data_IF_767169773438
#
_entry.id   IF_767169773438
#
_cell.length_a   1.000
_cell.length_b   1.000
_cell.length_c   1.000
_cell.angle_alpha   90.00
_cell.angle_beta   90.00
_cell.angle_gamma   90.00
#
_symmetry.space_group_name_H-M   'P 1'
#
loop_
_entity.id
_entity.type
_entity.pdbx_description
1 polymer ?
#
# COMPACT_ATOMS: atom_id res chain seq x y z
N UNK A 1 13.45 -4.24 -3.48
CA UNK A 1 13.94 -3.73 -1.81
C UNK A 1 13.26 -2.68 -1.82
N UNK A 2 13.54 -1.24 -2.60
CA UNK A 2 13.01 -0.07 -2.55
C UNK A 2 11.22 0.13 -2.35
N UNK A 3 10.75 -0.90 -2.94
CA UNK A 3 9.12 -0.96 -3.03
C UNK A 3 8.44 -1.76 -1.80
N UNK A 4 9.42 -2.79 -1.39
CA UNK A 4 8.67 -3.21 0.06
C UNK A 4 8.71 -2.49 1.12
N UNK A 5 9.64 -1.29 1.49
CA UNK A 5 9.62 0.04 2.56
C UNK A 5 9.12 0.94 2.12
N UNK A 6 8.75 1.29 1.49
CA UNK A 6 8.09 2.14 0.66
C UNK A 6 7.00 1.67 0.32
N UNK A 7 5.77 1.84 1.23
CA UNK A 7 4.39 0.99 0.81
C UNK A 7 3.73 2.00 1.02
N UNK A 8 2.96 2.17 -0.06
CA UNK A 8 1.67 3.10 -0.81
C UNK A 8 0.69 3.29 0.52
N UNK A 9 0.25 4.42 0.98
CA UNK A 9 -0.60 4.88 1.41
C UNK A 9 -2.07 5.52 0.81
N UNK A 10 -3.36 5.13 1.49
CA UNK A 10 -4.70 5.29 0.87
C UNK A 10 -5.09 6.44 1.65
N UNK A 11 -6.25 6.49 0.94
CA UNK A 11 -7.23 7.84 1.65
C UNK A 11 -8.44 7.98 0.68
N UNK A 12 -9.97 7.57 1.46
CA UNK A 12 -11.13 7.60 0.85
C UNK A 12 -12.54 7.56 1.58
N UNK A 13 -13.78 6.95 0.77
CA UNK A 13 -14.44 6.53 1.33
C UNK A 13 -14.27 4.96 0.89
N UNK A 14 -14.83 4.15 1.81
CA UNK A 14 -14.70 2.40 1.13
C UNK A 14 -16.52 2.84 1.67
N UNK A 15 -17.49 2.13 1.15
CA UNK A 15 -18.55 1.63 1.24
C UNK A 15 -18.66 0.24 1.87
N UNK A 16 -18.97 0.16 3.23
CA UNK A 16 -18.82 -1.13 3.70
C UNK A 16 -19.26 -1.84 3.31
N UNK A 17 -19.58 -3.65 3.32
CA UNK A 17 -19.97 -4.32 2.28
C UNK A 17 -19.62 -4.51 0.73
N UNK A 18 -19.24 -3.17 0.47
CA UNK A 18 -19.51 -3.22 -0.69
C UNK A 18 -18.45 -4.21 -1.62
N UNK A 19 -18.34 -4.45 -2.95
CA UNK A 19 -17.18 -4.71 -3.67
C UNK A 19 -16.69 -4.17 -4.68
N UNK A 20 -15.24 -4.61 -4.53
CA UNK A 20 -14.14 -3.43 -4.95
C UNK A 20 -13.46 -4.35 -6.25
N UNK A 21 -13.21 -4.50 -7.63
CA UNK A 21 -12.19 -4.51 -8.14
C UNK A 21 -11.19 -3.52 -8.43
N UNK A 22 -9.76 -4.24 -7.92
CA UNK A 22 -8.49 -3.26 -8.31
C UNK A 22 -8.02 -3.28 -9.86
N UNK A 23 -7.68 -2.25 -10.09
CA UNK A 23 -7.52 -1.74 -11.73
C UNK A 23 -6.19 -0.93 -11.23
N UNK A 24 -5.09 -1.49 -12.22
CA UNK A 24 -3.95 -0.66 -12.22
C UNK A 24 -3.28 -0.84 -13.69
N UNK A 25 -2.55 -0.29 -14.58
CA UNK A 25 -1.76 -0.33 -15.25
C UNK A 25 -0.76 -1.34 -15.35
N UNK A 26 0.00 -1.27 -14.83
CA UNK A 26 1.62 -1.98 -14.38
C UNK A 26 1.62 -2.25 -13.37
N UNK A 27 1.71 -3.49 -12.93
CA UNK A 27 2.58 -4.12 -11.55
C UNK A 27 3.25 -5.03 -11.51
N UNK A 28 4.56 -4.55 -10.53
CA UNK A 28 5.73 -5.41 -10.84
C UNK A 28 5.85 -6.05 -9.20
N UNK A 29 5.92 -6.00 -8.38
CA UNK A 29 5.66 -7.13 -7.27
C UNK A 29 4.36 -7.29 -6.71
N UNK A 30 3.33 -6.03 -7.31
CA UNK A 30 2.11 -6.13 -6.55
C UNK A 30 1.99 -5.41 -4.72
N UNK A 31 3.08 -4.73 -4.33
CA UNK A 31 3.06 -4.08 -3.25
C UNK A 31 1.38 -3.21 -3.14
N UNK A 32 1.21 -2.12 -3.95
CA UNK A 32 0.81 -0.94 -4.29
C UNK A 32 -1.12 -1.90 -4.44
N UNK A 33 -1.22 -3.23 -4.98
CA UNK A 33 -2.32 -3.41 -5.23
C UNK A 33 -2.61 -4.23 -3.82
N UNK A 34 -1.75 -5.09 -3.11
CA UNK A 34 -1.73 -5.75 -1.90
C UNK A 34 -2.46 -4.04 -0.78
N UNK A 35 -1.74 -2.95 -0.65
CA UNK A 35 -2.10 -2.07 0.80
C UNK A 35 -3.24 -1.36 -0.17
N UNK A 36 -3.73 -1.29 -1.13
CA UNK A 36 -4.92 -0.80 -1.12
C UNK A 36 -6.02 -1.73 -1.06
N UNK A 37 -6.07 -3.25 -1.41
CA UNK A 37 -6.55 -4.37 -1.06
C UNK A 37 -7.02 -4.24 0.79
N UNK A 38 -5.77 -4.38 1.34
CA UNK A 38 -5.75 -3.97 2.62
C UNK A 38 -6.71 -2.86 3.28
N UNK A 39 -6.29 -1.53 2.63
CA UNK A 39 -6.88 -0.47 2.82
C UNK A 39 -8.25 -0.65 2.86
N UNK A 40 -9.10 -1.21 2.25
CA UNK A 40 -10.53 -1.07 1.24
C UNK A 40 -11.16 -2.20 2.29
N UNK A 41 -10.32 -3.72 2.69
CA UNK A 41 -10.86 -4.72 3.43
C UNK A 41 -10.73 -3.73 5.11
N UNK A 42 -9.75 -3.19 5.52
CA UNK A 42 -9.79 -2.96 6.88
C UNK A 42 -10.95 -1.83 6.83
N UNK A 43 -11.48 -0.90 6.11
CA UNK A 43 -12.79 -0.32 6.26
C UNK A 43 -14.10 -1.10 5.92
N UNK A 44 -14.15 -2.28 5.89
CA UNK A 44 -15.14 -3.23 5.72
C UNK A 44 -15.62 -3.46 4.04
N UNK A 45 -14.78 -3.48 3.28
CA UNK A 45 -14.88 -2.91 1.69
C UNK A 45 -14.67 -4.66 1.57
N UNK A 46 -15.12 -5.57 0.09
CA UNK A 46 -14.68 -6.43 0.05
C UNK A 46 -13.93 -6.38 -1.36
N UNK A 47 -12.50 -7.03 -1.19
CA UNK A 47 -11.92 -6.86 -2.47
C UNK A 47 -12.30 -8.39 -3.42
N UNK A 48 -12.85 -8.48 -4.77
CA UNK A 48 -13.29 -9.23 -5.42
C UNK A 48 -12.46 -9.67 -6.29
N UNK A 49 -11.80 -8.93 -7.21
CA UNK A 49 -10.28 -9.30 -7.99
C UNK A 49 -9.75 -7.95 -8.20
N UNK A 50 -8.62 -8.17 -8.63
CA UNK A 50 -7.62 -7.70 -9.77
C UNK A 50 -7.33 -7.42 -11.08
N UNK A 51 -7.49 -6.34 -11.66
CA UNK A 51 -7.19 -6.67 -13.31
C UNK A 51 -5.87 -5.08 -13.61
N UNK A 52 -5.18 -5.98 -14.44
CA UNK A 52 -3.65 -5.04 -14.82
C UNK A 52 -3.70 -5.26 -16.12
N UNK A 53 -3.36 -4.02 -17.22
CA UNK A 53 -2.53 -4.14 -18.19
C UNK A 53 -1.57 -5.21 -18.35
N UNK A 54 -0.82 -4.62 -17.43
CA UNK A 54 0.36 -5.75 -17.13
C UNK A 54 0.90 -6.04 -16.25
N UNK A 55 1.35 -7.51 -16.30
CA UNK A 55 2.12 -8.22 -14.71
C UNK A 55 3.50 -8.32 -15.19
N UNK A 56 4.33 -7.47 -15.03
CA UNK A 56 5.65 -7.64 -14.89
C UNK A 56 6.33 -8.14 -14.01
N UNK A 57 5.44 -8.80 -12.97
CA UNK A 57 5.82 -9.89 -11.79
C UNK A 57 6.68 -11.56 -12.52
N UNK A 58 7.16 -12.23 -11.40
CA UNK A 58 7.80 -13.01 -11.94
C UNK A 58 7.44 -14.40 -11.69
N UNK A 59 6.41 -14.12 -10.21
CA UNK A 59 5.07 -15.53 -10.14
C UNK A 59 4.55 -15.54 -10.63
N UNK A 60 3.73 -14.20 -11.89
CA UNK A 60 2.51 -13.93 -11.77
C UNK A 60 1.01 -14.35 -10.93
N UNK A 61 1.42 -13.97 -9.88
CA UNK A 61 0.23 -13.92 -8.91
C UNK A 61 0.28 -13.03 -8.07
N UNK A 62 -0.37 -12.66 -7.28
CA UNK A 62 -0.33 -11.31 -6.30
C UNK A 62 -0.55 -12.14 -4.88
N UNK A 63 -1.36 -13.19 -4.66
CA UNK A 63 -1.17 -13.89 -3.44
C UNK A 63 0.25 -14.89 -3.14
N UNK A 64 0.40 -14.69 -2.25
CA UNK A 64 1.54 -15.62 -1.69
C UNK A 64 1.24 -17.20 -1.44
N UNK A 65 1.83 -17.95 -1.88
CA UNK A 65 1.66 -19.42 -1.70
C UNK A 65 2.36 -19.93 -0.45
N UNK A 66 0.90 -20.11 0.55
CA UNK A 66 1.36 -20.45 1.70
C UNK A 66 2.61 -21.26 1.96
N UNK A 67 3.06 -22.28 1.13
CA UNK A 67 4.12 -22.80 1.48
C UNK A 67 5.71 -22.22 1.76
N UNK A 68 5.52 -20.76 0.59
CA UNK A 68 6.50 -19.52 0.83
C UNK A 68 6.59 -18.61 2.11
N UNK A 69 4.85 -18.49 2.57
CA UNK A 69 4.94 -17.82 4.06
C UNK A 69 5.55 -18.66 5.01
N UNK A 70 5.23 -19.70 5.17
CA UNK A 70 5.66 -20.95 5.91
C UNK A 70 7.37 -20.56 6.15
N UNK A 71 7.79 -21.04 5.11
CA UNK A 71 9.31 -20.94 4.87
C UNK A 71 10.14 -19.87 5.29
N UNK A 72 9.46 -18.62 5.32
CA UNK A 72 9.78 -17.46 5.44
C UNK A 72 9.75 -17.32 7.03
N UNK A 73 8.24 -17.63 7.63
CA UNK A 73 8.17 -17.91 9.63
C UNK A 73 9.17 -18.73 9.63
N UNK A 74 9.27 -19.85 9.31
CA UNK A 74 10.33 -21.07 9.44
C UNK A 74 11.79 -20.46 10.03
N UNK A 75 11.78 -19.59 8.92
CA UNK A 75 13.09 -19.16 9.18
C UNK A 75 13.65 -17.76 9.71
N UNK A 76 12.75 -16.82 9.86
CA UNK A 76 12.98 -15.45 10.19
C UNK A 76 12.15 -15.20 11.28
N UNK A 77 10.90 -16.21 12.10
CA UNK A 77 10.22 -15.66 12.95
C UNK A 77 9.22 -14.67 12.43
N UNK A 78 9.06 -13.94 13.53
CA UNK A 78 8.29 -12.14 12.93
C UNK A 78 9.67 -11.05 13.14
N UNK A 79 11.16 -11.46 12.72
CA UNK A 79 11.71 -10.54 12.35
C UNK A 79 11.37 -9.75 10.50
N UNK A 80 10.68 -10.29 10.00
CA UNK A 80 10.08 -10.27 8.30
C UNK A 80 9.35 -8.62 9.10
N UNK A 81 7.87 -8.73 9.74
CA UNK A 81 7.08 -8.30 10.04
C UNK A 81 7.58 -7.53 11.03
N UNK A 82 8.65 -7.22 11.93
CA UNK A 82 9.23 -5.93 12.62
C UNK A 82 10.25 -4.92 11.15
N UNK A 83 10.85 -5.78 10.32
CA UNK A 83 11.32 -5.01 9.28
C UNK A 83 10.60 -4.06 8.17
N UNK A 84 9.98 -4.76 7.61
CA UNK A 84 8.79 -4.21 7.15
C UNK A 84 7.22 -3.62 7.59
N UNK A 85 6.77 -3.56 8.96
CA UNK A 85 5.71 -2.86 9.03
C UNK A 85 4.20 -3.61 8.87
N UNK A 86 4.53 -4.60 8.23
CA UNK A 86 3.24 -5.56 7.52
C UNK A 86 3.57 -7.41 8.10
N UNK A 87 2.41 -7.75 8.17
CA UNK A 87 2.64 -9.23 8.67
C UNK A 87 2.78 -10.00 7.61
N UNK A 88 3.88 -10.99 7.99
CA UNK A 88 4.61 -11.99 6.89
C UNK A 88 3.95 -12.64 5.85
N UNK A 89 2.53 -12.88 6.01
CA UNK A 89 0.88 -13.64 5.68
C UNK A 89 0.72 -12.39 4.30
N UNK A 90 1.04 -10.74 4.60
CA UNK A 90 0.42 -9.55 3.94
C UNK A 90 1.68 -9.88 2.60
N UNK A 91 2.84 -10.60 2.92
CA UNK A 91 3.55 -10.19 1.33
C UNK A 91 2.91 -10.87 -0.01
N UNK A 92 2.92 -10.05 -0.82
CA UNK A 92 2.77 -10.70 -2.00
C UNK A 92 3.61 -11.85 -2.73
N UNK A 93 3.46 -12.47 -3.91
CA UNK A 93 4.04 -13.76 -4.19
C UNK A 93 5.34 -13.72 -4.38
N UNK A 94 5.67 -12.47 -5.34
CA UNK A 94 7.10 -12.08 -6.11
C UNK A 94 7.86 -11.40 -4.26
N UNK A 95 7.04 -10.78 -3.54
CA UNK A 95 7.57 -10.00 -2.24
C UNK A 95 8.32 -11.65 -1.73
N UNK A 96 7.72 -12.23 -1.09
CA UNK A 96 8.09 -13.70 -0.62
C UNK A 96 8.82 -13.89 -1.28
N UNK A 97 8.79 -14.21 -2.31
CA UNK A 97 9.56 -15.14 -3.80
C UNK A 97 10.89 -14.40 -3.48
N UNK A 98 11.45 -13.16 -3.56
CA UNK A 98 12.46 -12.03 -3.35
C UNK A 98 13.17 -12.36 -1.81
N UNK A 99 12.47 -12.56 -0.35
CA UNK A 99 13.05 -12.71 0.58
C UNK A 99 13.60 -13.88 1.04
N UNK A 100 12.92 -15.03 0.70
CA UNK A 100 13.10 -16.52 0.06
C UNK A 100 14.58 -16.43 -0.25
N UNK A 101 15.14 -15.70 -1.54
CA UNK A 101 16.32 -15.58 -1.61
C UNK A 101 17.71 -15.58 -1.12
N UNK A 102 17.29 -14.57 0.49
CA UNK A 102 18.26 -14.42 1.06
C UNK A 102 18.55 -15.01 2.17
N UNK A 103 19.89 -15.43 2.67
CA UNK A 103 20.13 -16.06 3.45
C UNK A 103 20.14 -15.96 4.77
N UNK A 104 20.31 -14.61 5.16
CA UNK A 104 20.27 -13.98 6.49
C UNK A 104 19.51 -12.69 6.35
N UNK A 105 19.40 -12.45 8.36
CA UNK A 105 18.17 -11.46 7.94
C UNK A 105 19.57 -10.26 8.07
N UNK A 106 20.69 -10.21 7.79
CA UNK A 106 21.45 -8.95 7.90
C UNK A 106 21.57 -8.65 6.64
N UNK A 107 21.49 -9.95 5.57
CA UNK A 107 21.51 -9.09 4.12
C UNK A 107 20.09 -8.61 3.41
N UNK A 108 18.92 -8.42 4.20
CA UNK A 108 17.85 -8.32 4.22
C UNK A 108 18.14 -6.97 4.28
N UNK A 109 18.57 -6.67 5.85
CA UNK A 109 18.30 -5.27 6.78
C UNK A 109 19.36 -4.13 6.18
N UNK A 110 20.74 -4.88 5.36
CA UNK A 110 21.59 -4.49 4.55
C UNK A 110 21.30 -4.12 3.37
N UNK A 111 20.42 -4.83 2.42
CA UNK A 111 19.55 -4.33 1.28
C UNK A 111 18.87 -3.53 1.14
N UNK A 112 18.30 -3.31 2.54
CA UNK A 112 17.00 -2.21 3.11
C UNK A 112 17.82 -1.14 3.17
N UNK A 113 18.77 -0.99 3.91
CA UNK A 113 19.34 -0.07 4.30
C UNK A 113 19.99 0.81 2.82
N UNK A 114 20.82 0.06 1.99
CA UNK A 114 20.99 0.68 0.71
C UNK A 114 19.98 0.78 -0.01
N UNK A 115 18.95 0.45 -0.24
CA UNK A 115 17.94 1.00 -1.00
C UNK A 115 17.55 2.38 -0.57
N UNK A 116 17.27 2.70 0.88
CA UNK A 116 17.29 3.84 1.42
C UNK A 116 17.73 4.55 1.48
N UNK A 117 19.04 4.72 1.54
CA UNK A 117 20.08 5.88 0.89
C UNK A 117 19.59 6.08 -0.64
N UNK A 118 19.47 4.93 -1.56
CA UNK A 118 19.68 5.37 -3.18
C UNK A 118 18.26 6.59 -3.31
N UNK A 119 17.54 5.70 -2.41
CA UNK A 119 16.13 6.88 -2.55
C UNK A 119 16.54 8.00 -2.13
N UNK A 120 16.71 8.57 -0.96
CA UNK A 120 16.93 9.61 -0.23
C UNK A 120 18.14 10.44 -1.30
N UNK A 121 19.26 10.18 -1.84
CA UNK A 121 20.06 10.61 -2.72
C UNK A 121 19.10 10.99 -3.82
N UNK A 122 18.31 10.57 -4.75
CA UNK A 122 17.52 9.96 -5.71
C UNK A 122 16.66 11.56 -5.41
N UNK A 123 15.76 11.31 -4.72
CA UNK A 123 14.58 12.43 -4.13
C UNK A 123 15.40 13.63 -3.69
N UNK A 124 16.64 13.62 -2.97
CA UNK A 124 17.28 14.80 -2.64
C UNK A 124 18.01 15.78 -3.98
N UNK A 125 18.36 15.08 -5.08
CA UNK A 125 19.06 15.82 -6.31
C UNK A 125 17.59 15.96 -7.26
N UNK A 126 16.27 15.78 -6.72
CA UNK A 126 15.39 16.44 -6.97
C UNK A 126 14.57 17.49 -6.27
N UNK A 127 15.13 17.91 -5.28
CA UNK A 127 15.24 19.13 -4.06
C UNK A 127 13.59 18.52 -3.19
N UNK A 128 13.23 17.31 -3.19
CA UNK A 128 12.02 16.47 -2.59
C UNK A 128 12.50 16.05 -1.04
N UNK A 129 12.53 16.61 0.19
CA UNK A 129 12.49 15.89 1.14
C UNK A 129 11.94 14.79 1.48
N UNK A 130 12.29 13.78 1.58
CA UNK A 130 11.25 12.31 1.95
C UNK A 130 11.47 12.61 3.34
N UNK A 131 10.36 13.22 4.27
CA UNK A 131 9.62 12.67 5.34
C UNK A 131 9.36 10.93 5.35
N UNK A 132 9.59 10.51 6.20
CA UNK A 132 10.35 8.73 5.67
C UNK A 132 8.67 8.18 6.96
N UNK A 133 8.20 7.09 6.55
CA UNK A 133 6.47 6.83 6.74
C UNK A 133 6.65 6.87 8.42
N UNK A 134 7.34 6.92 9.11
CA UNK A 134 6.93 7.15 10.77
C UNK A 134 6.38 9.21 10.76
N UNK A 135 6.83 9.86 9.94
CA UNK A 135 6.05 11.51 10.01
C UNK A 135 4.61 11.44 9.17
N UNK A 136 4.29 10.22 8.23
CA UNK A 136 3.17 10.41 7.95
C UNK A 136 2.14 9.67 8.91
N UNK A 137 2.17 8.52 9.22
CA UNK A 137 1.29 8.20 10.78
C UNK A 137 0.52 9.36 11.56
N UNK A 138 1.66 10.44 11.83
CA UNK A 138 1.00 11.43 13.16
C UNK A 138 0.57 12.01 12.13
N UNK A 139 0.48 12.18 10.77
CA UNK A 139 -0.27 13.35 10.04
C UNK A 139 -1.75 12.98 9.81
N UNK A 140 -1.96 11.18 9.56
CA UNK A 140 -3.41 10.53 9.16
C UNK A 140 -3.64 10.57 10.29
N UNK A 141 -3.20 10.86 11.69
CA UNK A 141 -3.99 10.72 12.81
C UNK A 141 -5.35 11.91 12.95
N UNK A 142 -4.64 12.99 12.16
CA UNK A 142 -4.98 14.34 12.23
C UNK A 142 -6.02 14.12 11.04
N UNK A 143 -7.77 13.73 11.56
CA UNK A 143 -9.07 13.36 11.17
C UNK A 143 -9.12 14.79 9.91
N UNK A 144 -9.00 14.98 8.64
CA UNK A 144 -9.55 15.80 7.91
C UNK A 144 -10.45 16.10 7.78
N UNK A 145 -11.40 14.87 7.80
CA UNK A 145 -13.11 15.59 8.14
C UNK A 145 -13.23 16.26 9.27
N UNK A 146 -12.86 16.47 10.29
CA UNK A 146 -13.10 17.23 11.28
C UNK A 146 -13.46 19.00 11.07
N UNK A 147 -12.60 19.32 9.83
CA UNK A 147 -12.91 20.59 9.43
C UNK A 147 -13.92 20.82 8.20
N UNK A 148 -14.94 19.76 8.35
CA UNK A 148 -16.02 20.13 7.27
C UNK A 148 -17.66 20.48 8.06
N UNK A 149 -17.29 20.53 9.45
CA UNK A 149 -18.19 21.04 10.19
C UNK A 149 -18.91 22.75 10.19
N UNK A 150 -18.13 23.08 9.36
CA UNK A 150 -18.55 24.67 9.43
C UNK A 150 -19.45 25.33 7.65
N UNK A 151 -19.65 24.37 6.99
CA UNK A 151 -20.11 24.98 5.73
C UNK A 151 -21.73 24.80 5.87
N UNK A 152 -22.45 25.75 6.36
CA UNK A 152 -23.66 26.45 5.92
C UNK A 152 -24.15 25.70 4.63
N UNK A 153 -25.58 24.72 4.40
CA UNK A 153 -26.16 24.31 3.05
C UNK A 153 -26.61 25.74 2.19
N UNK A 154 -25.84 25.61 0.84
CA UNK A 154 -26.32 27.03 0.16
C UNK A 154 -27.79 26.63 -0.27
N UNK A 155 -28.88 27.47 0.22
CA UNK A 155 -30.22 27.52 -0.55
C UNK A 155 -29.74 27.30 -1.85
N UNK A 156 -30.69 26.29 -2.73
CA UNK A 156 -31.00 26.61 -3.74
C UNK A 156 -32.16 27.13 -3.73
N UNK A 157 -32.22 28.67 -4.71
CA UNK A 157 -33.26 29.06 -4.94
C UNK A 157 -33.91 28.18 -6.28
N UNK A 158 -34.99 28.06 -6.15
CA UNK A 158 -35.87 27.07 -7.54
C UNK A 158 -36.40 28.78 -8.23
N UNK A 159 -36.13 28.95 -9.22
CA UNK A 159 -36.61 30.07 -10.06
C UNK A 159 -37.09 28.80 -11.23
N UNK A 160 -38.40 29.00 -11.34
CA UNK A 160 -39.59 27.80 -12.58
C UNK A 160 -39.18 28.64 -13.88
N UNK A 161 -38.60 27.97 -14.80
CA UNK A 161 -38.80 28.68 -16.18
C UNK A 161 -39.90 29.03 -16.56
N UNK A 162 -40.55 30.44 -16.72
CA UNK A 162 -41.86 31.08 -17.69
C UNK A 162 -41.44 30.71 -19.32
N UNK A 163 -42.03 29.18 -19.54
CA UNK A 163 -42.46 29.38 -20.90
C UNK A 163 -43.55 30.64 -21.42
N UNK A 164 -43.02 31.14 -22.69
CA UNK A 164 -43.64 31.57 -23.62
C UNK A 164 -43.41 30.94 -25.04
#
# INVERSE_FOLDING_TARGET
MERMYLRADFSGYVVPGGEYVLVDDVTTMGGTLAELADYIQAHRGKVVGAIVLVSAGRSGRLVAPSKAIHQLERRYGDEICKIFGIATRALTADEAGYLIGFRTLDEIRGRLAKARQETSHRLGSKGIQFDGPEKQVALAAFEPWQLRKGRRPIRRQNKKPRLK
#
